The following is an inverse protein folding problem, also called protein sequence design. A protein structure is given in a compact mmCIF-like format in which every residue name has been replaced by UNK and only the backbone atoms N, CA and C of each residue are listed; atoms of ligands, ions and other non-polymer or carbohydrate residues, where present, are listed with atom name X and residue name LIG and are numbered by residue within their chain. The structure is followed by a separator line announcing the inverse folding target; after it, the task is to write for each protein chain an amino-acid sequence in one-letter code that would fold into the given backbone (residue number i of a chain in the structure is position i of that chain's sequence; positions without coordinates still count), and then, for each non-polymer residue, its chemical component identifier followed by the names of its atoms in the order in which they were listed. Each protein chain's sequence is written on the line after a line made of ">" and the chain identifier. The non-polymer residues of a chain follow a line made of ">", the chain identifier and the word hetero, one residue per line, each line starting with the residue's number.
data_IF_241390816433
#
_entry.id   IF_241390816433
#
_cell.length_a   1.000
_cell.length_b   1.000
_cell.length_c   1.000
_cell.angle_alpha   90.00
_cell.angle_beta   90.00
_cell.angle_gamma   90.00
#
_symmetry.space_group_name_H-M   'P 1'
#
loop_
_entity.id
_entity.type
_entity.pdbx_description
1 polymer ?
#
# COMPACT_ATOMS: atom_id res chain seq x y z
N UNK A 1 -1.72 0.26 18.63
CA UNK A 1 -0.33 -0.79 18.19
C UNK A 1 -0.26 0.39 16.89
N UNK A 2 1.06 0.51 16.11
CA UNK A 2 1.23 2.02 15.43
C UNK A 2 1.17 1.02 14.32
N UNK A 3 0.02 1.37 12.91
CA UNK A 3 -0.17 1.23 12.11
C UNK A 3 0.77 1.43 11.03
N UNK A 4 1.69 0.92 10.57
CA UNK A 4 2.67 1.64 9.06
C UNK A 4 2.42 0.51 7.81
N UNK A 5 1.09 1.29 7.08
CA UNK A 5 0.82 0.68 6.11
C UNK A 5 1.90 1.39 4.97
N UNK A 6 3.16 1.62 5.12
CA UNK A 6 3.78 1.99 4.14
C UNK A 6 4.65 0.58 4.28
N UNK A 7 5.26 0.70 5.63
CA UNK A 7 6.12 -0.53 5.85
C UNK A 7 5.21 -2.21 5.36
N UNK A 8 4.18 -2.40 5.44
CA UNK A 8 3.08 -3.65 4.81
C UNK A 8 3.17 -3.58 3.53
N UNK A 9 3.05 -2.35 2.81
CA UNK A 9 3.02 -2.31 1.20
C UNK A 9 4.37 -2.81 1.04
N UNK A 10 5.54 -2.32 1.09
CA UNK A 10 7.50 -2.61 0.83
C UNK A 10 7.20 -4.12 1.20
N UNK A 11 6.93 -4.65 2.48
CA UNK A 11 7.13 -6.18 3.00
C UNK A 11 6.37 -7.09 1.98
N UNK A 12 5.21 -6.60 2.00
CA UNK A 12 3.90 -7.91 0.95
C UNK A 12 4.87 -7.50 -0.85
N UNK A 13 4.98 -6.34 -0.95
CA UNK A 13 5.88 -6.34 -2.12
C UNK A 13 7.15 -6.99 -2.28
N UNK A 14 8.31 -7.38 -0.76
CA UNK A 14 9.22 -7.85 -1.21
C UNK A 14 9.02 -9.65 -0.89
N UNK A 15 7.92 -10.02 -0.06
CA UNK A 15 6.86 -11.24 -0.49
C UNK A 15 6.58 -11.60 -1.33
N UNK A 16 6.12 -11.00 -2.39
CA UNK A 16 5.51 -11.21 -3.23
C UNK A 16 6.13 -11.32 -4.80
N UNK A 17 7.58 -10.67 -4.78
CA UNK A 17 8.36 -10.19 -5.72
C UNK A 17 7.96 -9.47 -6.62
N UNK A 18 7.06 -8.60 -6.05
CA UNK A 18 6.88 -7.27 -6.44
C UNK A 18 7.35 -5.89 -6.79
N UNK A 19 6.95 -6.03 -8.17
CA UNK A 19 8.11 -4.30 -8.30
C UNK A 19 7.04 -3.19 -8.16
N UNK A 20 7.59 -2.37 -7.49
CA UNK A 20 6.86 -0.52 -7.70
C UNK A 20 6.16 -0.41 -8.78
N UNK A 21 6.23 -0.80 -9.85
CA UNK A 21 5.73 -0.79 -11.50
C UNK A 21 4.06 -1.40 -11.71
N UNK A 22 3.99 -2.43 -10.57
CA UNK A 22 3.05 -3.39 -10.66
C UNK A 22 2.00 -3.23 -9.63
N UNK A 23 2.01 -2.12 -8.47
CA UNK A 23 1.37 -0.82 -7.69
C UNK A 23 0.72 -0.32 -9.11
N UNK A 24 1.19 0.12 -10.41
CA UNK A 24 0.58 1.41 -11.10
C UNK A 24 -0.98 0.69 -11.56
N UNK A 25 -1.41 -0.17 -11.46
CA UNK A 25 -2.54 -0.88 -11.77
C UNK A 25 -3.45 -0.35 -10.30
N UNK A 26 -2.86 -0.06 -9.11
CA UNK A 26 -4.23 0.57 -8.43
C UNK A 26 -4.01 2.16 -8.56
N UNK A 27 -3.39 2.98 -8.60
CA UNK A 27 -2.68 4.15 -8.74
C UNK A 27 -2.07 4.30 -9.55
N UNK A 28 -2.31 6.09 -10.64
CA UNK A 28 -1.05 6.77 -10.67
C UNK A 28 0.52 6.09 -10.43
N UNK A 29 1.24 6.31 -11.23
CA UNK A 29 2.76 6.32 -10.65
C UNK A 29 3.38 7.61 -9.62
N UNK A 30 2.85 8.25 -9.48
CA UNK A 30 2.96 9.82 -9.01
C UNK A 30 2.05 9.73 -7.74
N UNK A 31 1.01 9.32 -7.55
CA UNK A 31 0.51 8.96 -6.47
C UNK A 31 1.19 7.66 -5.81
N UNK A 32 1.63 6.57 -6.19
CA UNK A 32 2.44 5.02 -5.51
C UNK A 32 3.13 5.87 -4.86
N UNK A 33 4.09 6.86 -5.32
CA UNK A 33 5.08 7.44 -5.30
C UNK A 33 5.01 8.29 -3.88
N UNK A 34 3.79 9.19 -4.07
CA UNK A 34 4.16 9.88 -2.78
C UNK A 34 3.33 9.02 -1.52
N UNK A 35 2.85 8.01 -1.79
CA UNK A 35 2.53 6.65 -0.98
C UNK A 35 3.51 6.37 -0.18
N UNK A 36 4.17 5.42 -0.99
CA UNK A 36 5.67 4.84 -0.50
C UNK A 36 6.68 6.39 0.07
N UNK A 37 6.55 6.97 -0.12
CA UNK A 37 7.35 8.18 0.41
C UNK A 37 6.88 9.01 1.59
N UNK A 38 5.79 8.37 2.03
CA UNK A 38 4.86 8.83 3.12
C UNK A 38 4.32 10.30 3.39
N UNK A 39 4.62 10.62 1.79
CA UNK A 39 4.06 12.01 1.75
C UNK A 39 1.97 12.12 1.44
N UNK A 40 1.55 11.48 1.35
CA UNK A 40 0.13 10.65 1.29
C UNK A 40 0.05 9.63 2.21
N UNK A 41 -0.96 9.54 2.95
CA UNK A 41 -1.67 8.58 3.50
C UNK A 41 -2.75 7.87 3.09
N UNK A 42 -2.50 6.64 3.21
CA UNK A 42 -3.63 5.55 2.61
C UNK A 42 -5.04 5.33 3.03
N UNK A 43 -5.95 6.23 1.72
CA UNK A 43 -6.94 6.09 2.33
C UNK A 43 -7.47 5.03 2.33
N UNK A 44 -8.69 4.70 2.86
CA UNK A 44 -9.75 3.78 3.21
C UNK A 44 -10.31 2.97 1.53
N UNK A 45 -9.86 3.42 0.62
CA UNK A 45 -10.22 3.12 -0.98
C UNK A 45 -8.95 2.46 -1.51
N UNK A 46 -8.16 3.09 -0.59
CA UNK A 46 -6.48 2.68 -1.39
C UNK A 46 -6.38 1.23 -0.73
N UNK A 47 -6.67 1.36 0.42
CA UNK A 47 -6.69 0.06 1.71
C UNK A 47 -7.31 -1.28 0.92
N UNK A 48 -8.48 -0.76 0.16
CA UNK A 48 -8.83 -2.21 -0.13
C UNK A 48 -8.77 -2.67 -1.25
N UNK A 49 -8.01 -1.66 -2.33
CA UNK A 49 -7.48 -1.85 -3.39
C UNK A 49 -6.40 -2.60 -3.35
N UNK A 50 -5.22 -2.36 -2.16
CA UNK A 50 -4.10 -2.90 -2.26
C UNK A 50 -4.42 -4.36 -1.58
N UNK A 51 -5.48 -4.53 -0.31
CA UNK A 51 -5.83 -5.60 0.15
C UNK A 51 -6.33 -6.26 -0.97
N UNK A 52 -7.01 -6.06 -1.86
CA UNK A 52 -7.05 -7.17 -3.25
C UNK A 52 -5.91 -7.49 -4.39
N UNK A 53 -5.25 -6.26 -4.43
CA UNK A 53 -3.76 -6.75 -4.97
C UNK A 53 -3.04 -7.78 -4.58
N UNK A 54 -2.51 -7.08 -2.90
CA UNK A 54 -1.99 -8.35 -2.08
C UNK A 54 -2.44 -9.89 -1.62
N UNK A 55 -3.68 -9.98 -1.86
CA UNK A 55 -4.45 -10.86 -1.00
C UNK A 55 -4.42 -10.94 0.56
N UNK A 56 -4.83 -9.91 1.28
CA UNK A 56 -4.54 -9.46 2.39
C UNK A 56 -5.71 -8.59 2.67
N UNK A 57 -6.02 -8.94 4.12
CA UNK A 57 -6.94 -7.64 4.88
C UNK A 57 -6.95 -6.45 4.59
N UNK A 58 -7.30 -5.41 3.51
CA UNK A 58 -7.09 -4.38 4.07
C UNK A 58 -6.71 -3.28 5.02
N UNK A 59 -7.14 -3.81 5.95
CA UNK A 59 -7.26 -3.19 7.78
C UNK A 59 -5.86 -3.34 7.72
N UNK A 60 -4.78 -3.82 7.08
CA UNK A 60 -3.55 -3.67 7.62
C UNK A 60 -2.41 -2.35 6.52
N UNK A 61 -3.11 -1.97 6.18
CA UNK A 61 -3.26 -0.74 5.23
C UNK A 61 -3.74 0.33 5.75
N UNK A 62 -4.61 0.24 6.97
CA UNK A 62 -5.79 1.45 7.45
C UNK A 62 -4.73 2.18 8.59
N UNK A 63 -4.22 3.27 8.96
CA UNK A 63 -3.65 4.20 9.63
C UNK A 63 -4.98 4.63 10.77
N UNK A 64 -5.28 3.73 12.02
CA UNK A 64 -5.65 4.16 13.19
C UNK A 64 -4.76 5.17 14.12
N UNK A 65 -4.46 6.25 13.86
CA UNK A 65 -3.45 6.90 14.78
C UNK A 65 -3.46 8.40 14.11
#
# INVERSE_FOLDING_TARGET
>A
IKSDPVGMIKFLMEQQDKKVKDLYVIAPKGRISEILNSKRRVSLEMAKRFGEFFRVSPELFIDFS
#
